data_IF_436863764305
#
_entry.id   IF_436863764305
#
_cell.length_a   1.000
_cell.length_b   1.000
_cell.length_c   1.000
_cell.angle_alpha   90.00
_cell.angle_beta   90.00
_cell.angle_gamma   90.00
#
_symmetry.space_group_name_H-M   'P 1'
#
loop_
_entity.id
_entity.type
_entity.pdbx_description
1 polymer ?
#
# COMPACT_ATOMS: atom_id res chain seq x y z
N UNK A 1 2.16 -22.94 -1.91
CA UNK A 1 2.97 -21.92 -1.62
C UNK A 1 3.80 -22.05 -0.33
N UNK A 2 5.47 -21.56 -1.07
CA UNK A 2 6.58 -21.43 0.03
C UNK A 2 6.61 -20.43 0.40
N UNK A 3 6.94 -20.42 1.86
CA UNK A 3 7.00 -18.88 2.12
C UNK A 3 8.46 -19.09 2.89
N UNK A 4 9.33 -17.90 3.10
CA UNK A 4 11.02 -17.72 3.74
C UNK A 4 10.63 -16.22 4.20
N UNK A 5 11.39 -16.01 5.58
CA UNK A 5 11.76 -15.06 5.80
C UNK A 5 12.53 -13.39 4.85
N UNK A 6 11.78 -12.74 4.58
CA UNK A 6 12.38 -11.73 3.64
C UNK A 6 14.02 -11.30 3.74
N UNK A 7 14.60 -11.27 5.24
CA UNK A 7 16.00 -11.43 5.70
C UNK A 7 16.56 -13.04 4.94
N UNK A 8 15.83 -13.86 4.79
CA UNK A 8 16.81 -14.94 4.07
C UNK A 8 16.59 -14.64 2.57
N UNK A 9 15.62 -14.52 1.90
CA UNK A 9 15.46 -14.21 0.71
C UNK A 9 16.62 -13.58 0.44
N UNK A 10 16.82 -12.35 0.65
CA UNK A 10 17.91 -11.44 0.17
C UNK A 10 18.89 -11.90 0.60
N UNK A 11 19.42 -12.23 1.50
CA UNK A 11 20.87 -13.17 1.81
C UNK A 11 20.90 -14.12 0.70
N UNK A 12 19.98 -15.08 0.33
CA UNK A 12 19.92 -16.10 -0.78
C UNK A 12 20.59 -15.51 -1.99
N UNK A 13 19.20 -14.41 -2.29
CA UNK A 13 20.01 -14.16 -3.37
C UNK A 13 21.13 -13.24 -3.32
N UNK A 14 21.47 -12.98 -2.61
CA UNK A 14 23.00 -12.19 -3.07
C UNK A 14 24.03 -13.50 -3.03
N UNK A 15 23.78 -14.45 -2.16
CA UNK A 15 24.86 -15.43 -2.25
C UNK A 15 24.41 -16.15 -3.76
N UNK A 16 23.18 -16.13 -4.68
CA UNK A 16 23.50 -17.03 -6.15
C UNK A 16 23.78 -15.34 -6.80
N UNK A 17 23.94 -14.23 -7.03
CA UNK A 17 24.70 -13.94 -7.53
C UNK A 17 23.38 -12.75 -7.76
N UNK A 18 22.06 -13.08 -7.72
CA UNK A 18 20.91 -12.20 -8.09
C UNK A 18 20.67 -10.70 -7.63
N UNK A 19 20.66 -9.50 -8.15
CA UNK A 19 20.15 -8.43 -7.94
C UNK A 19 19.43 -7.70 -7.12
N UNK A 20 20.21 -8.18 -5.67
CA UNK A 20 19.32 -7.34 -4.76
C UNK A 20 19.62 -5.87 -4.45
N UNK A 21 20.07 -5.17 -5.10
CA UNK A 21 20.75 -3.99 -4.98
C UNK A 21 19.81 -3.06 -4.44
N UNK A 22 18.32 -2.94 -5.92
CA UNK A 22 17.16 -2.10 -5.52
C UNK A 22 16.76 -1.91 -4.33
N UNK A 23 16.65 -3.29 -3.64
CA UNK A 23 15.84 -3.23 -2.18
C UNK A 23 16.93 -2.59 -1.01
N UNK A 24 18.24 -3.63 -1.11
CA UNK A 24 19.15 -2.95 -0.07
C UNK A 24 19.60 -1.27 -0.46
N UNK A 25 19.71 -0.22 -1.44
CA UNK A 25 19.34 0.83 -1.40
C UNK A 25 18.25 1.48 -1.30
N UNK A 26 17.00 1.06 -1.50
CA UNK A 26 15.46 1.34 -1.22
C UNK A 26 15.42 1.21 0.58
N UNK A 27 16.12 0.11 1.34
CA UNK A 27 15.92 0.06 2.63
C UNK A 27 16.67 1.11 3.07
N UNK A 28 18.10 1.46 2.50
CA UNK A 28 19.01 2.92 3.10
C UNK A 28 18.06 4.34 2.52
N UNK A 29 17.27 4.46 1.95
CA UNK A 29 16.08 5.94 1.63
C UNK A 29 14.82 5.39 2.54
N UNK A 30 14.68 4.69 2.53
CA UNK A 30 13.25 4.51 3.80
C UNK A 30 13.40 4.59 5.02
N UNK A 31 14.70 4.21 5.99
CA UNK A 31 15.05 4.41 6.98
C UNK A 31 14.78 6.01 7.85
N UNK A 32 15.73 7.10 6.90
CA UNK A 32 15.58 7.74 7.49
C UNK A 32 14.34 8.98 6.88
N UNK A 33 13.57 8.79 5.92
CA UNK A 33 12.39 9.08 5.27
C UNK A 33 11.18 8.83 6.06
N UNK A 34 11.43 7.87 6.51
CA UNK A 34 10.16 7.13 7.73
C UNK A 34 10.25 7.95 9.28
N UNK A 35 11.77 8.34 9.71
CA UNK A 35 12.34 8.49 10.52
C UNK A 35 11.47 10.24 10.81
N UNK A 36 11.61 10.68 9.26
CA UNK A 36 10.93 11.70 9.52
C UNK A 36 9.87 12.43 9.53
N UNK A 37 9.13 11.44 8.70
CA UNK A 37 7.26 10.99 9.31
C UNK A 37 7.14 10.54 10.63
N UNK A 38 7.75 10.59 11.89
CA UNK A 38 7.58 9.87 13.29
C UNK A 38 7.86 8.64 13.12
N UNK A 39 7.82 7.58 12.21
CA UNK A 39 8.06 6.45 12.80
C UNK A 39 9.29 6.22 13.38
N UNK A 40 8.93 5.58 14.46
CA UNK A 40 10.44 5.25 15.48
C UNK A 40 11.11 3.91 14.99
N UNK A 41 10.23 2.89 14.36
CA UNK A 41 10.94 1.54 13.86
C UNK A 41 10.02 1.03 12.88
N UNK A 42 11.42 0.44 11.64
CA UNK A 42 10.98 -0.36 9.92
C UNK A 42 10.29 -1.53 10.90
N UNK A 43 9.68 -2.39 10.06
CA UNK A 43 9.27 -3.36 10.35
C UNK A 43 10.26 -4.43 10.46
N UNK A 44 10.64 -5.24 11.21
CA UNK A 44 11.68 -5.92 11.06
C UNK A 44 11.24 -6.95 9.81
N UNK A 45 12.52 -7.53 9.04
CA UNK A 45 12.39 -7.87 8.00
C UNK A 45 12.16 -9.72 8.29
N UNK A 46 12.89 -9.86 9.76
CA UNK A 46 12.21 -11.80 10.03
C UNK A 46 10.86 -11.49 10.04
N UNK A 47 9.93 -10.17 10.25
CA UNK A 47 8.81 -10.60 10.44
C UNK A 47 8.02 -10.42 9.24
N UNK A 48 8.40 -10.67 8.16
CA UNK A 48 8.22 -10.06 6.50
C UNK A 48 8.02 -11.77 6.11
N UNK A 49 7.39 -12.36 4.99
CA UNK A 49 7.78 -13.69 4.85
C UNK A 49 7.59 -13.20 3.05
N UNK A 50 8.56 -13.28 2.34
CA UNK A 50 8.27 -13.08 1.31
C UNK A 50 7.51 -14.85 0.51
N UNK A 51 6.55 -15.08 -0.20
CA UNK A 51 6.29 -16.65 -1.33
C UNK A 51 6.92 -16.86 -2.42
N UNK A 52 7.77 -17.41 -2.34
CA UNK A 52 9.12 -17.67 -2.91
C UNK A 52 8.15 -18.35 -4.23
N UNK A 53 7.77 -19.50 -4.07
CA UNK A 53 7.10 -20.50 -4.91
C UNK A 53 5.96 -21.28 -4.80
N UNK A 54 5.41 -22.04 -6.12
CA UNK A 54 4.15 -22.02 -5.61
C UNK A 54 4.04 -23.61 -6.81
N UNK A 55 3.40 -24.37 -6.20
CA UNK A 55 3.28 -25.29 -7.47
C UNK A 55 1.93 -25.10 -8.27
N UNK A 56 1.00 -24.78 -8.19
CA UNK A 56 -0.48 -24.09 -9.07
C UNK A 56 0.67 -23.61 -10.42
N UNK A 57 0.48 -24.39 -11.36
CA UNK A 57 0.57 -23.50 -12.95
C UNK A 57 0.17 -22.65 -12.97
N UNK A 58 1.19 -21.46 -13.77
CA UNK A 58 0.73 -20.17 -14.09
C UNK A 58 0.62 -19.11 -12.71
N UNK A 59 0.94 -19.57 -11.75
CA UNK A 59 1.31 -18.85 -10.64
C UNK A 59 1.84 -17.65 -10.21
N UNK A 60 1.50 -16.20 -10.60
CA UNK A 60 2.41 -15.07 -10.33
C UNK A 60 2.62 -14.00 -9.34
N UNK A 61 3.45 -13.56 -9.04
CA UNK A 61 3.84 -13.20 -7.60
C UNK A 61 3.69 -11.82 -7.73
N UNK A 62 4.20 -10.81 -6.59
CA UNK A 62 4.44 -9.69 -6.53
C UNK A 62 2.73 -8.83 -6.21
N UNK A 63 2.66 -7.70 -5.48
CA UNK A 63 2.22 -6.29 -4.55
C UNK A 63 0.07 -7.07 -4.65
N UNK A 64 0.13 -7.45 -5.92
CA UNK A 64 -1.51 -8.08 -5.93
C UNK A 64 -1.54 -8.98 -6.26
N UNK A 65 -1.26 -9.94 -5.19
CA UNK A 65 -1.41 -11.25 -4.60
C UNK A 65 -2.43 -11.53 -3.94
N UNK A 66 -3.22 -12.20 -4.05
CA UNK A 66 -4.36 -12.38 -3.33
C UNK A 66 -3.94 -12.29 -1.86
N UNK A 67 -3.05 -13.11 -1.80
CA UNK A 67 -2.63 -13.92 -0.16
C UNK A 67 -1.78 -12.83 0.47
N UNK A 68 -1.36 -11.86 0.02
CA UNK A 68 -0.52 -10.48 0.73
C UNK A 68 -1.43 -9.73 1.74
N UNK A 69 -0.97 -8.94 2.37
CA UNK A 69 -0.86 -8.23 3.42
C UNK A 69 -0.74 -8.32 4.91
N UNK A 70 -0.41 -7.00 5.37
CA UNK A 70 0.00 -6.92 6.65
C UNK A 70 -1.03 -7.16 7.77
N UNK A 71 -0.50 -8.29 8.32
CA UNK A 71 -1.37 -9.41 9.86
C UNK A 71 -1.02 -8.07 11.13
N UNK A 72 -1.54 -7.10 11.54
CA UNK A 72 -1.32 -6.13 12.45
C UNK A 72 -1.53 -7.35 13.95
N UNK A 73 -2.25 -7.95 14.34
CA UNK A 73 -2.13 -8.61 15.91
C UNK A 73 -1.04 -9.94 15.95
N UNK A 74 -0.39 -10.29 14.51
CA UNK A 74 0.68 -11.33 14.44
C UNK A 74 2.03 -10.11 14.72
N UNK A 75 1.79 -8.38 13.92
CA UNK A 75 2.87 -7.90 13.79
C UNK A 75 3.91 -8.59 12.76
N UNK A 76 3.21 -9.25 11.63
CA UNK A 76 3.51 -9.81 10.74
C UNK A 76 3.29 -9.17 9.32
N UNK A 77 4.03 -8.72 8.28
CA UNK A 77 3.90 -9.11 6.23
C UNK A 77 3.59 -10.41 6.14
N UNK A 78 2.71 -10.96 5.24
CA UNK A 78 2.51 -11.48 3.87
C UNK A 78 3.10 -10.90 2.51
N UNK A 79 4.10 -11.80 2.04
CA UNK A 79 4.38 -10.28 0.35
C UNK A 79 4.54 -11.97 -0.44
N UNK A 80 4.79 -11.55 -1.70
CA UNK A 80 5.17 -12.28 -2.51
C UNK A 80 6.16 -12.00 -3.64
N UNK A 81 7.05 -12.95 -3.87
CA UNK A 81 8.21 -12.18 -4.87
C UNK A 81 7.40 -12.48 -6.60
N UNK A 82 7.75 -10.72 -6.79
CA UNK A 82 6.92 -10.71 -8.45
C UNK A 82 7.39 -11.63 -9.65
N UNK A 83 6.54 -11.99 -10.70
CA UNK A 83 6.94 -12.84 -11.02
C UNK A 83 6.18 -14.04 -11.39
N UNK A 84 6.70 -14.80 -12.26
CA UNK A 84 6.12 -16.50 -12.09
C UNK A 84 6.91 -17.33 -10.96
N UNK A 85 5.98 -17.83 -9.99
CA UNK A 85 6.39 -18.81 -9.03
C UNK A 85 6.99 -19.82 -9.30
N UNK A 86 7.07 -20.47 -10.13
CA UNK A 86 7.16 -21.95 -10.41
C UNK A 86 8.99 -22.64 -10.16
N UNK A 87 9.79 -21.99 -10.57
CA UNK A 87 11.37 -22.26 -10.10
C UNK A 87 11.80 -21.86 -8.52
N UNK A 88 11.10 -20.52 -7.75
CA UNK A 88 11.41 -20.30 -7.01
C UNK A 88 12.58 -19.31 -6.96
N UNK A 89 12.68 -18.83 -8.41
CA UNK A 89 13.71 -17.96 -9.10
C UNK A 89 13.11 -16.64 -9.18
N UNK A 90 13.26 -15.45 -9.04
CA UNK A 90 12.63 -14.89 -9.79
C UNK A 90 13.30 -14.58 -11.33
N UNK A 91 12.48 -14.23 -12.34
CA UNK A 91 13.13 -14.65 -13.36
C UNK A 91 13.83 -13.00 -14.09
N UNK A 92 12.91 -12.18 -13.30
CA UNK A 92 14.05 -10.45 -13.63
C UNK A 92 13.82 -10.01 -11.68
N UNK A 93 15.22 -10.30 -11.36
CA UNK A 93 15.66 -10.12 -9.82
C UNK A 93 15.85 -8.26 -9.80
N UNK A 94 15.62 -7.86 -10.47
CA UNK A 94 15.49 -6.31 -10.28
C UNK A 94 14.30 -5.36 -10.15
N UNK A 95 13.27 -6.24 -10.70
CA UNK A 95 12.01 -5.81 -10.79
C UNK A 95 11.28 -6.19 -9.85
N UNK A 96 11.46 -7.86 -9.24
CA UNK A 96 10.97 -8.77 -8.19
C UNK A 96 11.61 -7.50 -6.69
N UNK A 97 13.24 -6.80 -6.73
CA UNK A 97 13.16 -6.50 -5.81
C UNK A 97 13.43 -5.05 -5.55
N UNK A 98 12.31 -3.94 -6.76
CA UNK A 98 12.07 -3.36 -6.67
C UNK A 98 10.37 -3.38 -6.18
N UNK A 99 9.89 -4.39 -6.25
CA UNK A 99 8.20 -4.75 -6.01
C UNK A 99 8.57 -5.18 -4.41
N UNK A 100 8.97 -6.19 -4.40
CA UNK A 100 9.48 -5.94 -2.73
C UNK A 100 9.86 -5.23 -1.65
N UNK A 101 10.40 -4.40 -2.49
CA UNK A 101 10.78 -2.99 -1.56
C UNK A 101 9.45 -2.19 -1.40
N UNK A 102 8.39 -1.95 -3.09
CA UNK A 102 7.09 -1.41 -2.52
C UNK A 102 6.27 -2.15 -1.51
N UNK A 103 6.72 -3.62 -1.21
CA UNK A 103 5.36 -4.04 -0.56
C UNK A 103 6.03 -3.79 1.06
N UNK A 104 6.78 -3.66 1.06
CA UNK A 104 8.02 -4.19 2.15
C UNK A 104 7.39 -2.37 3.43
N UNK A 105 7.96 -0.92 2.29
CA UNK A 105 8.14 0.57 2.19
C UNK A 105 6.27 0.43 3.06
N UNK A 106 5.17 -0.27 1.99
CA UNK A 106 3.93 -0.07 2.25
C UNK A 106 3.89 -0.71 3.96
N UNK A 107 4.17 -2.10 3.93
CA UNK A 107 3.77 -2.78 5.34
C UNK A 107 4.69 -2.29 6.72
N UNK A 108 5.47 -1.02 6.05
CA UNK A 108 6.33 -0.72 7.50
C UNK A 108 5.18 0.53 7.80
N UNK A 109 4.17 1.37 7.05
CA UNK A 109 3.39 1.97 7.29
C UNK A 109 2.09 1.77 8.23
N UNK A 110 1.86 0.37 7.25
CA UNK A 110 1.02 -0.96 8.30
C UNK A 110 1.14 -0.80 9.52
N UNK A 111 2.73 -1.38 9.94
CA UNK A 111 3.03 -1.55 11.16
C UNK A 111 3.14 -0.56 12.26
N UNK A 112 3.50 0.73 12.03
CA UNK A 112 3.82 1.96 12.15
C UNK A 112 3.03 2.64 12.84
N UNK A 113 1.30 2.16 12.16
CA UNK A 113 0.52 3.27 12.33
C UNK A 113 0.21 2.85 13.39
N UNK A 114 -0.35 3.91 14.13
CA UNK A 114 -0.92 3.78 15.60
C UNK A 114 -2.19 3.18 15.74
N UNK A 115 -2.62 2.19 16.54
CA UNK A 115 -3.61 1.74 17.54
C UNK A 115 -4.01 1.76 18.69
N UNK A 116 -5.59 2.00 19.02
CA UNK A 116 -6.12 1.70 19.89
C UNK A 116 -6.71 0.44 19.90
N UNK A 117 -7.28 -0.48 21.04
CA UNK A 117 -7.85 -1.10 21.63
C UNK A 117 -8.73 -1.13 22.88
N UNK A 118 -10.03 -1.97 23.03
CA UNK A 118 -10.74 -1.95 24.08
C UNK A 118 -11.00 -3.48 24.27
N UNK A 119 -11.15 -3.82 25.63
CA UNK A 119 -11.61 -5.20 25.49
C UNK A 119 -13.34 -4.47 26.10
N UNK A 120 -13.67 -5.53 25.71
CA UNK A 120 -15.55 -6.00 25.59
C UNK A 120 -15.53 -7.23 26.18
N UNK A 121 -16.07 -7.23 27.94
CA UNK A 121 -16.16 -9.05 27.76
C UNK A 121 -14.99 -9.46 27.96
N UNK A 122 -14.84 -10.91 27.00
CA UNK A 122 -13.30 -11.52 26.34
C UNK A 122 -13.22 -10.86 24.60
N UNK A 123 -13.81 -9.96 24.50
CA UNK A 123 -13.18 -9.40 23.11
C UNK A 123 -12.64 -8.35 23.09
N UNK A 124 -11.27 -8.37 22.32
CA UNK A 124 -10.59 -7.23 22.03
C UNK A 124 -11.14 -6.66 20.69
N UNK A 125 -11.49 -5.26 20.69
CA UNK A 125 -12.20 -4.21 19.72
C UNK A 125 -11.12 -3.13 19.04
N UNK A 126 -10.72 -3.43 18.16
CA UNK A 126 -10.29 -2.36 17.46
C UNK A 126 -10.84 -0.96 17.19
N UNK A 127 -10.72 0.27 18.16
CA UNK A 127 -11.07 1.23 18.28
C UNK A 127 -10.39 2.32 17.19
N UNK A 128 -9.51 2.32 17.14
CA UNK A 128 -8.80 3.32 16.28
C UNK A 128 -7.65 2.62 15.31
N UNK A 129 -7.38 2.94 14.23
CA UNK A 129 -6.54 2.29 13.36
C UNK A 129 -5.74 3.79 12.62
N UNK A 130 -4.64 4.58 12.87
CA UNK A 130 -3.89 5.61 12.63
C UNK A 130 -5.21 6.59 12.55
N UNK A 131 -5.65 7.31 11.56
CA UNK A 131 -6.71 8.05 11.45
C UNK A 131 -8.09 7.65 11.15
N UNK A 132 -8.26 6.00 11.05
CA UNK A 132 -9.44 5.92 11.03
C UNK A 132 -10.30 5.06 12.23
N UNK A 133 -11.32 5.84 13.14
CA UNK A 133 -11.96 5.69 14.09
C UNK A 133 -12.98 4.28 13.63
N UNK A 134 -13.31 3.30 14.62
CA UNK A 134 -14.37 2.56 15.22
C UNK A 134 -15.16 2.28 16.41
N UNK A 135 -16.00 2.66 16.77
CA UNK A 135 -17.11 2.05 17.53
C UNK A 135 -16.77 0.97 18.19
N UNK A 136 -17.19 0.47 19.44
CA UNK A 136 -17.21 -0.73 19.73
C UNK A 136 -18.47 -1.61 19.32
N UNK A 137 -19.60 -1.05 18.62
CA UNK A 137 -20.70 -1.85 18.30
C UNK A 137 -20.45 -1.79 16.50
N UNK A 138 -19.01 -1.50 16.15
CA UNK A 138 -18.62 -1.34 14.44
C UNK A 138 -19.14 -0.28 13.90
N UNK A 139 -19.23 0.43 14.14
CA UNK A 139 -19.78 1.92 13.29
C UNK A 139 -18.45 2.59 13.35
N UNK A 140 -18.23 2.97 12.00
CA UNK A 140 -17.41 3.83 11.52
C UNK A 140 -16.89 5.22 11.20
N UNK A 141 -15.98 6.08 11.47
CA UNK A 141 -15.89 7.21 11.52
C UNK A 141 -16.34 7.59 10.20
N UNK A 142 -15.78 6.84 9.28
CA UNK A 142 -16.01 7.71 7.73
C UNK A 142 -16.78 6.78 7.17
N UNK A 143 -17.77 6.68 6.30
CA UNK A 143 -18.37 6.09 5.17
C UNK A 143 -17.90 5.12 4.76
N UNK A 144 -18.71 4.34 4.02
CA UNK A 144 -18.34 3.74 2.71
C UNK A 144 -18.30 4.35 1.40
N UNK A 145 -17.36 4.29 0.84
CA UNK A 145 -18.07 5.47 -0.67
C UNK A 145 -18.96 4.49 -1.28
N UNK A 146 -19.61 4.84 -2.15
CA UNK A 146 -21.12 4.65 -2.96
C UNK A 146 -19.97 3.55 -3.93
N UNK A 147 -20.83 2.47 -4.74
CA UNK A 147 -20.15 1.66 -5.80
C UNK A 147 -20.51 2.37 -6.87
N UNK A 148 -18.45 2.31 -7.52
CA UNK A 148 -18.45 3.11 -8.23
C UNK A 148 -17.54 4.74 -8.29
N UNK A 149 -18.18 5.22 -7.21
CA UNK A 149 -17.77 6.58 -6.93
C UNK A 149 -16.07 6.65 -7.36
N UNK A 150 -15.15 7.90 -8.01
CA UNK A 150 -14.45 8.23 -9.06
C UNK A 150 -13.78 8.90 -7.37
N UNK A 151 -14.60 9.37 -6.61
CA UNK A 151 -13.32 10.14 -5.18
C UNK A 151 -13.92 9.42 -4.09
N UNK A 152 -13.03 9.80 -2.93
CA UNK A 152 -13.30 9.09 -1.57
C UNK A 152 -13.37 9.89 -0.71
N UNK A 153 -13.78 9.77 0.16
CA UNK A 153 -14.41 10.66 2.36
C UNK A 153 -13.44 9.27 2.73
N UNK A 154 -13.50 8.17 2.36
CA UNK A 154 -13.42 6.75 2.92
C UNK A 154 -12.01 7.06 3.91
N UNK A 155 -11.82 7.06 5.04
CA UNK A 155 -10.23 7.19 5.62
C UNK A 155 -9.58 5.81 5.56
N UNK A 156 -10.25 4.55 5.47
CA UNK A 156 -9.69 3.44 4.93
C UNK A 156 -8.88 3.59 3.88
N UNK A 157 -9.52 3.66 2.70
CA UNK A 157 -9.26 4.37 1.16
C UNK A 157 -8.11 4.88 1.36
N UNK A 158 -8.22 6.08 2.04
CA UNK A 158 -7.20 7.44 1.91
C UNK A 158 -5.95 6.66 2.65
N UNK A 159 -6.04 6.12 3.62
CA UNK A 159 -4.93 5.64 4.40
C UNK A 159 -3.88 4.99 3.49
N UNK A 160 -5.02 3.61 3.43
CA UNK A 160 -4.05 2.66 2.27
C UNK A 160 -3.55 3.75 0.76
N UNK A 161 -4.07 4.56 0.37
CA UNK A 161 -3.73 4.95 -0.90
C UNK A 161 -2.22 5.84 -0.40
N UNK A 162 -2.45 6.83 0.70
CA UNK A 162 -1.13 7.16 1.29
C UNK A 162 0.06 6.47 1.30
N UNK A 163 -0.04 4.95 2.11
CA UNK A 163 0.86 3.93 2.10
C UNK A 163 1.08 3.80 0.81
N UNK A 164 0.66 3.38 -0.47
CA UNK A 164 0.92 3.31 -1.51
C UNK A 164 1.65 3.70 -2.67
N UNK A 165 1.19 5.32 -1.96
CA UNK A 165 1.54 6.84 -2.90
C UNK A 165 3.22 6.85 -2.15
N UNK A 166 3.34 6.63 -0.86
CA UNK A 166 4.21 6.89 -0.64
C UNK A 166 5.93 5.69 -1.03
N UNK A 167 5.23 4.15 -0.29
CA UNK A 167 5.90 2.97 -1.48
C UNK A 167 6.68 3.57 -2.72
N UNK A 168 5.19 3.94 -3.30
CA UNK A 168 5.61 4.02 -4.96
C UNK A 168 6.50 5.37 -5.34
N UNK A 169 6.32 6.07 -4.32
CA UNK A 169 7.72 7.14 -4.55
C UNK A 169 9.10 7.16 -3.87
N UNK A 170 9.20 5.64 -3.21
CA UNK A 170 10.51 5.37 -2.66
C UNK A 170 11.19 4.50 -3.74
N UNK A 171 10.15 3.64 -4.45
CA UNK A 171 10.75 2.67 -5.60
C UNK A 171 10.73 3.46 -6.75
N UNK A 172 9.99 4.56 -7.20
CA UNK A 172 10.26 5.20 -8.23
C UNK A 172 11.90 6.49 -8.31
N UNK A 173 12.13 6.49 -6.92
CA UNK A 173 13.35 7.10 -6.70
C UNK A 173 14.71 6.37 -7.15
N UNK A 174 14.53 4.75 -6.65
CA UNK A 174 15.95 3.53 -6.41
C UNK A 174 15.41 3.53 -8.35
N UNK A 175 14.46 3.42 -8.88
CA UNK A 175 14.40 2.41 -10.25
C UNK A 175 15.14 3.96 -11.08
N UNK A 176 14.88 5.19 -11.23
CA UNK A 176 15.54 6.62 -11.50
C UNK A 176 16.73 5.98 -11.43
N UNK A 177 17.47 6.10 -10.09
CA UNK A 177 18.97 6.39 -9.42
C UNK A 177 19.40 5.19 -9.91
N UNK A 178 19.43 3.62 -10.41
CA UNK A 178 20.21 2.55 -10.73
C UNK A 178 19.67 2.31 -12.58
N UNK A 179 18.51 3.64 -12.68
CA UNK A 179 18.63 3.60 -14.57
C UNK A 179 17.68 2.15 -14.63
N UNK A 180 17.12 1.49 -13.68
CA UNK A 180 15.84 0.26 -14.09
C UNK A 180 14.79 0.70 -15.00
N UNK A 181 14.41 0.40 -15.92
CA UNK A 181 13.74 0.25 -17.05
C UNK A 181 12.83 -0.60 -17.67
N UNK A 182 11.74 -1.01 -17.78
CA UNK A 182 11.05 -2.06 -18.72
C UNK A 182 10.07 -1.21 -19.35
N UNK A 183 10.49 -2.09 -20.53
CA UNK A 183 9.42 -1.42 -21.44
C UNK A 183 8.28 -2.03 -22.50
N UNK A 184 8.50 -3.39 -22.39
CA UNK A 184 7.59 -4.27 -22.83
C UNK A 184 6.99 -5.33 -21.76
N UNK A 185 6.67 -6.36 -22.06
CA UNK A 185 5.74 -7.28 -21.66
C UNK A 185 5.17 -6.80 -20.53
N UNK A 186 4.32 -7.86 -19.61
CA UNK A 186 3.75 -8.11 -18.53
C UNK A 186 4.96 -6.91 -17.45
N UNK A 187 6.12 -7.21 -17.11
CA UNK A 187 6.79 -6.34 -16.52
C UNK A 187 7.03 -5.11 -16.20
N UNK A 188 6.66 -4.12 -17.86
CA UNK A 188 6.39 -2.87 -18.10
C UNK A 188 5.30 -2.61 -17.28
N UNK A 189 4.20 -2.81 -17.21
CA UNK A 189 2.98 -2.44 -16.52
C UNK A 189 3.19 -2.70 -14.90
N UNK A 190 3.77 -3.70 -14.48
CA UNK A 190 4.59 -4.34 -12.96
C UNK A 190 5.71 -3.03 -12.56
N UNK A 191 6.39 -2.66 -13.69
CA UNK A 191 7.15 -1.35 -13.33
C UNK A 191 6.26 -0.18 -13.33
N UNK A 192 5.81 -0.10 -14.14
CA UNK A 192 4.77 1.19 -14.21
C UNK A 192 3.89 1.66 -12.63
N UNK A 193 3.45 -0.11 -12.93
CA UNK A 193 2.32 -0.01 -11.20
C UNK A 193 3.26 0.44 -9.97
N UNK A 194 4.08 0.06 -9.90
CA UNK A 194 5.16 -0.38 -8.77
C UNK A 194 5.98 0.94 -8.78
N UNK A 195 6.06 2.28 -9.42
CA UNK A 195 6.40 3.64 -9.52
C UNK A 195 5.27 4.35 -10.00
N UNK A 196 4.62 3.72 -9.64
CA UNK A 196 2.96 5.07 -9.65
C UNK A 196 3.25 5.97 -11.22
N UNK A 197 3.18 5.14 -11.88
CA UNK A 197 3.59 6.14 -13.07
C UNK A 197 2.52 4.90 -14.50
N UNK A 198 2.01 4.22 -14.05
CA UNK A 198 0.38 3.98 -14.82
C UNK A 198 -0.13 5.05 -15.53
N UNK A 199 -0.37 4.60 -16.59
CA UNK A 199 -1.36 5.82 -17.85
C UNK A 199 -2.71 5.53 -17.43
N UNK A 200 -3.95 6.45 -18.06
CA UNK A 200 -4.95 5.73 -18.51
C UNK A 200 -5.07 5.38 -19.49
N UNK A 201 -4.01 5.42 -20.31
CA UNK A 201 -4.14 4.36 -21.55
C UNK A 201 -3.73 2.88 -21.49
N UNK A 202 -2.37 3.00 -20.12
CA UNK A 202 -2.24 1.17 -19.52
C UNK A 202 -3.95 0.64 -18.74
N UNK A 203 -4.12 1.37 -18.41
CA UNK A 203 -5.93 1.21 -17.70
C UNK A 203 -6.98 0.75 -18.58
N UNK A 204 -6.63 1.46 -19.49
CA UNK A 204 -7.77 1.39 -20.62
C UNK A 204 -7.36 0.12 -21.37
N UNK A 205 -6.00 -0.63 -21.94
CA UNK A 205 -5.79 -1.72 -22.24
C UNK A 205 -5.93 -3.11 -21.05
N UNK A 206 -5.49 -2.73 -20.00
CA UNK A 206 -5.45 -4.11 -18.62
C UNK A 206 -7.05 -4.00 -18.93
N UNK A 207 -8.43 -3.04 -19.22
CA UNK A 207 -9.45 -3.30 -19.26
C UNK A 207 -10.02 -4.61 -20.19
N UNK A 208 -9.46 -4.64 -21.25
CA UNK A 208 -9.69 -5.48 -22.64
C UNK A 208 -9.33 -6.97 -21.88
N UNK A 209 -10.13 -7.95 -22.30
CA UNK A 209 -9.67 -9.34 -21.48
C UNK A 209 -8.44 -10.05 -22.85
N UNK A 210 -8.76 -9.58 -24.05
CA UNK A 210 -8.33 -9.96 -24.91
C UNK A 210 -6.52 -9.29 -24.83
N UNK A 211 -6.46 -8.34 -24.19
CA UNK A 211 -5.24 -7.65 -24.05
C UNK A 211 -4.56 -8.31 -23.13
N UNK A 212 -5.02 -8.31 -21.82
CA UNK A 212 -4.79 -9.41 -20.51
C UNK A 212 -4.06 -10.64 -21.14
N UNK A 213 -4.88 -11.48 -22.11
CA UNK A 213 -4.74 -12.54 -22.19
C UNK A 213 -3.18 -12.69 -23.01
N UNK A 214 -2.89 -11.65 -24.02
CA UNK A 214 -1.81 -11.71 -24.41
C UNK A 214 -0.88 -11.64 -23.78
N UNK A 215 -1.00 -10.60 -23.01
CA UNK A 215 0.45 -10.52 -22.23
C UNK A 215 0.63 -11.16 -20.95
N UNK A 216 -0.69 -12.21 -20.03
CA UNK A 216 -0.64 -13.09 -19.32
C UNK A 216 -1.87 -14.52 -19.40
N UNK A 217 -0.66 -15.21 -20.39
CA UNK A 217 -1.39 -16.47 -21.09
C UNK A 217 -2.09 -17.42 -20.19
N UNK A 218 -1.70 -17.15 -18.71
CA UNK A 218 -1.48 -18.06 -17.60
C UNK A 218 -3.00 -17.34 -16.77
N UNK A 219 -4.13 -18.26 -16.33
CA UNK A 219 -5.00 -17.46 -15.23
C UNK A 219 -4.75 -16.69 -14.11
N UNK A 220 -4.19 -17.19 -13.43
CA UNK A 220 -3.40 -16.88 -12.13
C UNK A 220 -2.62 -15.33 -12.68
N UNK A 221 -1.58 -15.25 -13.95
CA UNK A 221 -1.06 -13.84 -14.28
C UNK A 221 -2.53 -12.95 -14.74
N UNK A 222 -3.25 -13.48 -15.35
CA UNK A 222 -4.26 -12.93 -15.73
C UNK A 222 -5.11 -12.25 -14.77
N UNK A 223 -5.23 -12.96 -13.59
CA UNK A 223 -6.41 -12.40 -12.01
C UNK A 223 -5.17 -11.62 -11.54
N UNK A 224 -3.94 -11.26 -11.67
CA UNK A 224 -2.93 -10.78 -11.14
C UNK A 224 -2.79 -9.23 -11.69
N UNK A 225 -3.23 -9.26 -12.87
CA UNK A 225 -3.52 -7.84 -13.90
C UNK A 225 -4.69 -7.02 -13.55
N UNK A 226 -5.93 -7.57 -13.60
CA UNK A 226 -6.77 -7.48 -13.33
C UNK A 226 -7.08 -6.81 -11.95
N UNK A 227 -6.28 -7.53 -10.34
CA UNK A 227 -6.01 -7.15 -9.24
C UNK A 227 -5.47 -5.86 -9.54
N UNK A 228 -4.48 -6.12 -9.76
CA UNK A 228 -3.73 -4.33 -10.51
C UNK A 228 -4.14 -3.33 -10.91
N UNK A 229 -5.19 -3.75 -12.09
CA UNK A 229 -6.43 -2.33 -12.25
C UNK A 229 -7.09 -1.97 -11.28
N UNK A 230 -7.83 -2.65 -10.49
CA UNK A 230 -8.68 -2.97 -10.13
C UNK A 230 -8.38 -1.98 -8.56
N UNK A 231 -7.02 -2.34 -7.77
CA UNK A 231 -6.58 -1.25 -7.04
C UNK A 231 -6.04 -0.03 -7.67
N UNK A 232 -5.33 -0.01 -8.24
CA UNK A 232 -5.48 0.62 -8.89
C UNK A 232 -6.77 2.66 -9.16
N UNK A 233 -7.69 1.41 -9.68
CA UNK A 233 -9.20 2.39 -9.57
C UNK A 233 -9.68 2.99 -8.34
N UNK A 234 -9.67 1.91 -7.38
CA UNK A 234 -9.96 1.92 -6.12
C UNK A 234 -10.09 2.49 -4.66
N UNK A 235 -8.51 2.16 -5.53
CA UNK A 235 -7.24 3.24 -4.14
C UNK A 235 -6.47 4.64 -4.25
N UNK A 236 -5.79 3.88 -5.71
CA UNK A 236 -4.22 4.84 -6.29
C UNK A 236 -5.36 6.37 -7.13
N UNK A 237 -6.08 5.84 -7.45
CA UNK A 237 -7.11 6.88 -8.49
C UNK A 237 -7.78 7.73 -7.52
N UNK A 238 -8.45 7.10 -6.61
CA UNK A 238 -9.23 7.70 -5.57
C UNK A 238 -8.19 9.10 -4.80
N UNK A 239 -7.11 8.14 -4.39
CA UNK A 239 -6.54 9.22 -3.35
C UNK A 239 -5.85 10.28 -4.09
N UNK A 240 -5.44 9.78 -5.23
CA UNK A 240 -5.09 11.31 -6.18
C UNK A 240 -5.77 12.40 -6.36
N UNK A 241 -6.90 11.82 -6.86
CA UNK A 241 -8.48 12.83 -6.51
C UNK A 241 -8.66 13.62 -5.27
N UNK A 242 -8.78 12.75 -4.49
CA UNK A 242 -8.66 13.26 -2.88
C UNK A 242 -7.79 14.51 -2.56
N UNK A 243 -6.52 13.80 -3.04
CA UNK A 243 -5.46 15.06 -2.53
C UNK A 243 -5.57 16.53 -3.48
N UNK A 244 -6.25 16.01 -4.90
CA UNK A 244 -6.48 17.49 -5.57
C UNK A 244 -7.70 18.19 -5.60
N UNK A 245 -8.80 17.41 -4.76
CA UNK A 245 -9.86 18.30 -3.98
C UNK A 245 -9.51 18.86 -2.98
N UNK A 246 -8.69 18.43 -1.85
CA UNK A 246 -8.83 18.54 -0.89
C UNK A 246 -7.53 19.50 -0.34
N UNK A 247 -6.08 19.39 -0.85
CA UNK A 247 -5.09 19.38 -1.05
C UNK A 247 -4.49 20.78 -2.10
N UNK A 248 -5.46 20.62 -3.29
CA UNK A 248 -4.90 21.30 -3.74
C UNK A 248 -3.57 21.70 -4.31
N UNK A 249 -3.06 23.21 -4.87
CA UNK A 249 -1.54 22.91 -4.97
C UNK A 249 -0.43 22.76 -4.12
N UNK A 250 -1.36 22.63 -2.62
CA UNK A 250 -0.57 21.48 -1.28
C UNK A 250 -0.76 20.10 -0.87
N UNK A 251 -1.31 19.33 -2.16
CA UNK A 251 -1.07 18.13 -1.96
C UNK A 251 -0.23 16.94 -1.60
N UNK A 252 1.29 17.51 -1.33
CA UNK A 252 2.42 17.20 -1.02
C UNK A 252 2.18 17.45 0.69
N UNK A 253 2.19 18.61 1.38
CA UNK A 253 1.48 18.97 2.52
C UNK A 253 1.03 18.18 2.97
N UNK A 254 -0.38 18.22 2.81
CA UNK A 254 -1.87 17.18 3.16
C UNK A 254 -1.35 15.87 3.56
N UNK A 255 -0.63 15.07 2.49
CA UNK A 255 -0.24 14.08 1.98
C UNK A 255 0.62 13.69 3.17
N UNK A 256 2.06 14.69 3.74
CA UNK A 256 2.20 14.80 4.56
C UNK A 256 2.07 14.51 6.03
N UNK A 257 1.32 15.09 6.21
CA UNK A 257 0.06 15.60 7.57
C UNK A 257 -0.20 14.21 7.85
N UNK A 258 -1.29 13.70 6.69
CA UNK A 258 -2.06 12.01 6.77
C UNK A 258 -0.70 11.22 7.32
N UNK A 259 -0.07 11.04 6.70
CA UNK A 259 1.23 9.79 7.25
C UNK A 259 1.36 10.09 9.10
N UNK A 260 1.85 11.77 9.46
CA UNK A 260 2.21 11.88 10.93
C UNK A 260 1.27 11.68 11.35
N UNK A 261 -0.17 11.68 10.92
CA UNK A 261 -1.30 11.78 11.68
C UNK A 261 -2.14 10.42 12.01
N UNK A 262 -1.50 9.21 10.62
CA UNK A 262 -1.65 7.91 10.97
C UNK A 262 -0.71 7.46 12.01
N UNK A 263 0.76 7.80 12.02
CA UNK A 263 1.84 7.67 12.81
C UNK A 263 1.24 7.63 14.16
N UNK A 264 1.17 8.61 14.68
CA UNK A 264 0.90 9.44 15.89
C UNK A 264 -0.45 9.16 16.89
N UNK A 265 -1.21 9.05 15.52
CA UNK A 265 -2.76 8.55 16.09
C UNK A 265 -2.96 10.04 17.05
N UNK A 266 -2.98 10.69 17.00
CA UNK A 266 -3.13 12.24 16.74
C UNK A 266 -3.94 12.95 15.27
N UNK A 267 -4.95 13.70 15.55
CA UNK A 267 -5.13 14.20 14.74
C UNK A 267 -5.31 15.82 14.33
N UNK A 268 -4.26 16.51 15.74
CA UNK A 268 -3.95 18.18 15.85
C UNK A 268 -3.57 18.49 14.78
N UNK A 269 -2.31 18.09 14.23
CA UNK A 269 -1.48 18.67 13.28
C UNK A 269 -2.50 18.41 12.23
N UNK A 270 -2.91 17.93 11.42
CA UNK A 270 -3.86 17.05 10.32
C UNK A 270 -5.30 18.00 10.49
N UNK A 271 -6.14 17.84 11.20
CA UNK A 271 -7.05 19.00 11.49
C UNK A 271 -6.48 20.45 11.48
N UNK A 272 -5.37 20.99 12.21
CA UNK A 272 -5.23 22.45 12.18
C UNK A 272 -4.37 22.85 10.61
N UNK A 273 -3.70 21.57 9.77
CA UNK A 273 -3.89 21.89 8.37
C UNK A 273 -5.24 22.09 7.56
N UNK A 274 -5.96 21.16 7.93
CA UNK A 274 -7.60 21.92 7.26
C UNK A 274 -8.06 22.66 7.47
N UNK A 275 -8.12 22.84 8.98
CA UNK A 275 -8.71 24.02 9.07
C UNK A 275 -8.40 25.42 8.82
N UNK A 276 -7.22 25.49 8.60
CA UNK A 276 -6.29 26.74 7.96
C UNK A 276 -6.64 26.92 6.78
N UNK A 277 -7.24 25.98 5.94
CA UNK A 277 -7.38 25.91 4.42
C UNK A 277 -8.75 25.89 4.18
N UNK A 278 -9.76 25.14 4.62
CA UNK A 278 -11.29 25.02 4.44
C UNK A 278 -12.01 25.63 6.18
N UNK A 279 -11.96 26.56 6.76
CA UNK A 279 -12.32 26.76 8.02
C UNK A 279 -12.62 25.91 8.83
N UNK A 280 -12.84 25.79 10.37
CA UNK A 280 -12.88 25.13 11.73
C UNK A 280 -13.93 23.96 11.62
N UNK A 281 -13.46 23.13 12.01
CA UNK A 281 -14.01 21.84 12.46
C UNK A 281 -13.96 21.17 10.73
N UNK A 282 -13.25 21.15 9.75
CA UNK A 282 -13.29 20.73 8.58
C UNK A 282 -12.44 19.49 8.02
N UNK A 283 -11.86 18.65 9.09
CA UNK A 283 -12.10 17.56 9.21
C UNK A 283 -12.94 16.46 9.47
N UNK A 284 -14.08 17.16 10.26
CA UNK A 284 -15.50 16.70 10.48
C UNK A 284 -16.11 16.72 9.72
N UNK A 285 -16.27 17.76 9.09
CA UNK A 285 -17.25 18.08 7.73
C UNK A 285 -17.11 17.42 6.69
N UNK A 286 -15.58 16.76 6.80
CA UNK A 286 -15.19 15.73 5.69
C UNK A 286 -15.24 14.61 5.75
N UNK A 287 -15.32 13.99 6.87
CA UNK A 287 -14.89 12.80 7.10
C UNK A 287 -16.44 12.40 8.16
N UNK A 288 -17.02 12.67 8.57
CA UNK A 288 -17.66 12.52 10.09
C UNK A 288 -19.20 11.67 8.99
N UNK A 289 -19.08 10.57 9.11
CA UNK A 289 -20.18 9.82 8.76
C UNK A 289 -21.68 9.93 10.06
N UNK A 290 -22.86 10.85 9.35
CA UNK A 290 -23.71 10.68 10.25
C UNK A 290 -24.47 9.66 10.91
N UNK A 291 -23.63 8.76 10.99
CA UNK A 291 -23.83 7.88 11.96
C UNK A 291 -23.19 7.16 12.68
N UNK A 292 -22.29 7.59 13.04
CA UNK A 292 -21.23 7.59 13.63
C UNK A 292 -21.19 8.05 15.65
N UNK A 293 -22.10 9.43 15.33
CA UNK A 293 -22.20 9.53 16.66
C UNK A 293 -23.35 8.92 18.19
N UNK A 294 -23.35 8.71 18.76
CA UNK A 294 -23.62 7.75 19.88
C UNK A 294 -24.34 9.50 20.42
N UNK A 295 -25.81 9.21 20.70
CA UNK A 295 -26.95 9.53 21.50
C UNK A 295 -26.11 11.11 22.53
N UNK A 296 -26.66 11.91 23.08
CA UNK A 296 -26.33 13.14 23.34
C UNK A 296 -26.72 12.10 25.09
N UNK A 297 -25.56 12.68 26.13
CA UNK A 297 -26.12 12.17 27.37
C UNK A 297 -26.79 13.11 27.89
N UNK A 298 -28.07 13.34 27.34
CA UNK A 298 -29.55 14.23 28.64
C UNK A 298 -29.23 13.10 30.03
#
# INVERSE_FOLDING_TARGET
MTFRPLSRVLTDWSEAGLDARPFRAGLALLRPRYAGLGLRRLLPLDRVMAGVRSEREGAYGGFHHPDQGYRHLHMRALITVSGPLASGTPEDPELAALDLLRAYAHDCLHYGSFRSYRLRGDEIVRTQYGVNFRRHDGRTYSAPDLAGSPNTRNLGVIMEGACDREARAVTRRIARRLAIVRAEGMSAYVFRDMTGTLTTADMAALARPAYRAAHAPAEPAAIFLESMKAYQESVNARYVRFLADVGRGEAAGLHAALLRAMLSGSLAGLSAWLDRRHGPRSFAALFLNPGYPARSRR
#
